data_IF_007543953145
#
_entry.id   IF_007543953145
#
_cell.length_a   1.000
_cell.length_b   1.000
_cell.length_c   1.000
_cell.angle_alpha   90.00
_cell.angle_beta   90.00
_cell.angle_gamma   90.00
#
_symmetry.space_group_name_H-M   'P 1'
#
loop_
_entity.id
_entity.type
_entity.pdbx_description
1 polymer ?
#
# COMPACT_ATOMS: atom_id res chain seq x y z
N UNK A 1 3.41 -7.68 -10.42
CA UNK A 1 3.32 -8.65 -11.52
C UNK A 1 4.50 -9.42 -12.55
N UNK A 2 5.62 -8.26 -13.02
CA UNK A 2 6.46 -9.17 -13.89
C UNK A 2 7.50 -10.21 -13.26
N UNK A 3 7.75 -10.31 -11.79
CA UNK A 3 7.86 -11.33 -11.27
C UNK A 3 7.05 -13.04 -10.66
N UNK A 4 5.64 -12.58 -10.53
CA UNK A 4 4.77 -13.82 -10.39
C UNK A 4 4.70 -14.54 -11.64
N UNK A 5 4.60 -13.63 -12.90
CA UNK A 5 4.87 -14.03 -13.76
C UNK A 5 6.00 -15.01 -14.29
N UNK A 6 7.21 -14.25 -14.22
CA UNK A 6 8.65 -15.18 -14.32
C UNK A 6 8.57 -16.77 -13.36
N UNK A 7 7.71 -16.66 -11.76
CA UNK A 7 7.85 -17.55 -11.24
C UNK A 7 7.05 -18.72 -11.96
N UNK A 8 5.56 -18.65 -12.43
CA UNK A 8 5.48 -19.14 -13.91
C UNK A 8 5.57 -20.00 -14.08
N UNK A 9 6.33 -18.74 -15.12
CA UNK A 9 6.64 -19.59 -16.39
C UNK A 9 8.00 -20.16 -16.11
N UNK A 10 8.98 -20.01 -15.07
CA UNK A 10 9.98 -21.28 -14.82
C UNK A 10 9.56 -22.13 -14.07
N UNK A 11 8.36 -22.60 -13.62
CA UNK A 11 7.32 -23.35 -12.83
C UNK A 11 7.04 -23.95 -14.20
N UNK A 12 6.35 -23.75 -15.24
CA UNK A 12 5.71 -24.48 -16.40
C UNK A 12 6.97 -24.69 -17.04
N UNK A 13 8.04 -24.22 -17.64
CA UNK A 13 9.60 -24.87 -18.47
C UNK A 13 10.09 -25.92 -17.82
N UNK A 14 10.00 -26.10 -16.32
CA UNK A 14 10.91 -26.58 -15.46
C UNK A 14 10.22 -27.97 -15.58
N UNK A 15 8.54 -28.12 -15.45
CA UNK A 15 7.85 -28.69 -15.79
C UNK A 15 8.02 -29.61 -17.01
N UNK A 16 7.80 -29.01 -18.18
CA UNK A 16 8.05 -29.21 -19.60
C UNK A 16 9.43 -29.76 -19.65
N UNK A 17 10.46 -29.79 -19.16
CA UNK A 17 11.88 -30.36 -19.02
C UNK A 17 11.80 -31.79 -18.81
N UNK A 18 11.17 -31.78 -17.40
CA UNK A 18 10.76 -32.94 -17.10
C UNK A 18 10.26 -34.01 -17.77
N UNK A 19 9.17 -33.68 -18.71
CA UNK A 19 8.22 -34.26 -19.35
C UNK A 19 9.00 -34.45 -20.94
N UNK A 20 10.12 -33.82 -21.73
CA UNK A 20 10.55 -33.82 -22.84
C UNK A 20 11.46 -35.23 -22.63
N UNK A 21 11.35 -35.91 -24.28
CA UNK A 21 12.35 -37.11 -24.22
C UNK A 21 13.61 -36.78 -24.69
N UNK A 22 14.93 -37.77 -23.96
CA UNK A 22 15.75 -37.16 -23.68
C UNK A 22 16.78 -36.64 -25.44
N UNK A 23 15.88 -36.84 -26.65
CA UNK A 23 16.24 -36.81 -27.74
C UNK A 23 16.29 -35.24 -27.67
N UNK A 24 14.96 -34.87 -27.31
CA UNK A 24 14.48 -33.26 -27.78
C UNK A 24 15.47 -32.28 -26.42
N UNK A 25 15.89 -32.66 -25.39
CA UNK A 25 16.40 -31.88 -24.23
C UNK A 25 17.58 -30.69 -24.29
N UNK A 26 18.37 -31.06 -25.70
CA UNK A 26 19.32 -29.69 -26.05
C UNK A 26 18.16 -28.49 -26.62
N UNK A 27 17.15 -29.12 -27.59
CA UNK A 27 16.24 -28.16 -28.03
C UNK A 27 15.08 -27.36 -26.83
N UNK A 28 14.92 -28.23 -25.73
CA UNK A 28 14.42 -27.35 -24.77
C UNK A 28 15.04 -27.06 -23.81
N UNK A 29 16.28 -26.91 -23.80
CA UNK A 29 17.38 -25.78 -22.91
C UNK A 29 17.50 -24.91 -23.67
N UNK A 30 17.06 -24.34 -24.83
CA UNK A 30 17.30 -23.35 -25.45
C UNK A 30 15.71 -22.67 -25.82
N UNK A 31 14.95 -23.56 -26.02
CA UNK A 31 13.72 -22.91 -25.09
C UNK A 31 13.49 -22.21 -24.28
N UNK A 32 14.19 -22.92 -23.02
CA UNK A 32 14.23 -22.49 -21.94
C UNK A 32 14.75 -21.19 -21.70
N UNK A 33 16.17 -21.14 -21.68
CA UNK A 33 16.53 -19.75 -22.01
C UNK A 33 16.07 -18.76 -23.16
N UNK A 34 15.50 -19.12 -23.95
CA UNK A 34 15.17 -18.04 -24.65
C UNK A 34 13.26 -17.41 -24.29
N UNK A 35 12.60 -18.15 -23.22
CA UNK A 35 11.77 -17.88 -22.25
C UNK A 35 12.15 -17.39 -21.27
N UNK A 36 13.81 -16.67 -21.45
CA UNK A 36 13.86 -15.65 -20.35
C UNK A 36 15.02 -14.56 -21.00
N UNK A 37 14.59 -14.15 -22.36
CA UNK A 37 14.93 -13.27 -22.80
C UNK A 37 13.86 -11.95 -22.90
N UNK A 38 12.34 -12.16 -22.73
CA UNK A 38 11.28 -11.14 -22.08
C UNK A 38 11.80 -10.74 -21.05
N UNK A 39 12.69 -11.06 -20.01
CA UNK A 39 12.70 -10.46 -18.93
C UNK A 39 14.02 -9.53 -18.96
N UNK A 40 14.76 -9.56 -20.29
CA UNK A 40 15.88 -8.81 -20.33
C UNK A 40 15.62 -7.05 -20.15
N UNK A 41 14.49 -6.97 -20.56
CA UNK A 41 14.08 -5.34 -21.06
C UNK A 41 13.93 -4.71 -19.38
N UNK A 42 13.48 -5.87 -18.50
CA UNK A 42 12.78 -5.30 -17.12
C UNK A 42 14.21 -5.50 -16.21
N UNK A 43 15.10 -5.74 -16.51
CA UNK A 43 16.44 -6.01 -15.75
C UNK A 43 16.87 -5.14 -15.96
N UNK A 44 17.19 -4.28 -17.82
CA UNK A 44 18.34 -3.38 -17.90
C UNK A 44 17.47 -2.13 -17.53
N UNK A 45 15.80 -2.14 -17.44
CA UNK A 45 14.99 -0.86 -16.87
C UNK A 45 15.30 -1.15 -15.41
N UNK A 46 15.56 -2.09 -14.30
CA UNK A 46 16.17 -2.08 -13.46
C UNK A 46 17.64 -1.50 -12.88
N UNK A 47 18.36 -1.52 -13.58
CA UNK A 47 19.52 -1.51 -13.48
C UNK A 47 19.53 0.26 -14.04
N UNK A 48 18.84 1.05 -14.53
CA UNK A 48 18.67 1.96 -14.72
C UNK A 48 18.04 2.93 -13.77
N UNK A 49 17.69 2.32 -12.90
CA UNK A 49 16.06 2.88 -11.70
C UNK A 49 17.14 3.20 -10.86
N UNK A 50 16.80 4.22 -10.74
CA UNK A 50 17.35 4.92 -8.64
C UNK A 50 17.39 3.93 -7.42
N UNK A 51 15.75 2.93 -7.70
CA UNK A 51 15.58 2.16 -7.07
C UNK A 51 16.90 1.28 -6.42
N UNK A 52 17.72 0.55 -7.17
CA UNK A 52 19.19 0.04 -7.12
C UNK A 52 19.74 0.85 -5.82
N UNK A 53 19.61 1.99 -6.02
CA UNK A 53 20.38 2.71 -4.54
C UNK A 53 19.90 2.47 -3.17
N UNK A 54 18.65 2.16 -3.35
CA UNK A 54 17.64 1.45 -1.58
C UNK A 54 17.94 0.43 -2.15
N UNK A 55 18.65 -0.69 -2.10
CA UNK A 55 18.82 -1.89 -1.93
C UNK A 55 19.25 -2.39 -0.55
N UNK A 56 19.36 -1.52 0.66
CA UNK A 56 19.73 -1.36 1.76
C UNK A 56 18.04 -1.56 2.81
N UNK A 57 17.23 -1.70 2.56
CA UNK A 57 16.02 -1.91 3.07
C UNK A 57 15.66 -3.91 2.88
N UNK A 58 17.06 -4.71 3.14
CA UNK A 58 16.30 -6.24 2.86
C UNK A 58 16.53 -6.22 4.69
N UNK A 59 15.24 -6.48 4.64
CA UNK A 59 14.48 -7.55 6.22
C UNK A 59 13.91 -8.63 5.88
N UNK A 60 14.75 -9.45 6.20
CA UNK A 60 14.12 -10.94 6.19
C UNK A 60 13.81 -11.52 7.42
N UNK A 61 12.36 -11.77 7.83
CA UNK A 61 11.97 -12.24 9.07
C UNK A 61 10.83 -12.98 8.97
N UNK A 62 10.92 -14.28 10.04
CA UNK A 62 10.10 -15.13 9.72
C UNK A 62 8.49 -15.71 10.02
N UNK A 63 8.46 -14.49 10.76
CA UNK A 63 6.76 -14.82 11.55
C UNK A 63 6.25 -14.10 9.71
N UNK A 64 6.71 -12.86 9.37
CA UNK A 64 6.08 -12.28 7.79
C UNK A 64 5.39 -13.45 7.68
N UNK A 65 6.44 -14.66 7.26
CA UNK A 65 5.64 -15.69 6.36
C UNK A 65 4.96 -16.93 6.91
N UNK A 66 4.53 -16.37 7.67
CA UNK A 66 3.20 -17.15 8.72
C UNK A 66 2.09 -16.13 8.62
N UNK A 67 2.06 -14.82 8.59
CA UNK A 67 1.39 -13.89 8.37
C UNK A 67 0.88 -13.85 7.33
N UNK A 68 1.74 -13.83 6.11
CA UNK A 68 1.57 -13.71 4.85
C UNK A 68 0.58 -14.93 4.28
N UNK A 69 0.49 -16.24 4.50
CA UNK A 69 -0.04 -17.29 4.42
C UNK A 69 -1.50 -16.85 5.06
N UNK A 70 -1.31 -16.79 6.94
CA UNK A 70 -2.76 -16.07 7.05
C UNK A 70 -3.46 -15.27 6.40
N UNK A 71 -2.77 -14.00 6.06
CA UNK A 71 -3.85 -12.94 5.19
C UNK A 71 -4.35 -13.34 3.71
N UNK A 72 -3.79 -14.58 3.21
CA UNK A 72 -4.48 -15.30 2.17
C UNK A 72 -5.97 -15.52 2.66
N UNK A 73 -6.11 -16.06 3.38
CA UNK A 73 -7.59 -16.39 3.81
C UNK A 73 -8.39 -15.48 4.86
N UNK A 74 -7.84 -14.78 5.75
CA UNK A 74 -8.32 -13.97 6.77
C UNK A 74 -7.81 -12.41 6.13
N UNK A 75 -9.39 -11.58 6.22
CA UNK A 75 -9.05 -10.66 5.96
C UNK A 75 -10.08 -8.94 7.03
N UNK A 76 -11.07 -9.74 7.52
CA UNK A 76 -12.05 -9.08 8.28
C UNK A 76 -12.45 -9.80 9.37
N UNK A 77 -13.06 -11.08 9.07
CA UNK A 77 -13.30 -12.06 10.31
C UNK A 77 -12.49 -13.54 10.27
N UNK A 78 -11.86 -14.17 11.32
CA UNK A 78 -11.05 -14.99 11.12
C UNK A 78 -12.31 -15.97 11.46
N UNK A 79 -13.08 -16.09 11.75
CA UNK A 79 -14.39 -16.90 12.23
C UNK A 79 -15.02 -17.36 10.93
N UNK A 80 -15.57 -16.42 10.08
CA UNK A 80 -15.90 -16.66 8.80
C UNK A 80 -14.90 -16.78 8.10
N UNK A 81 -13.78 -16.85 7.85
CA UNK A 81 -12.77 -17.11 7.04
C UNK A 81 -12.48 -18.45 7.42
N UNK A 82 -12.45 -18.67 8.69
CA UNK A 82 -12.12 -20.79 8.82
C UNK A 82 -13.05 -20.91 8.46
N UNK A 83 -14.60 -20.75 8.79
CA UNK A 83 -15.79 -21.56 8.29
C UNK A 83 -15.57 -21.78 6.74
N UNK A 84 -15.84 -20.42 5.92
CA UNK A 84 -15.67 -21.04 4.55
C UNK A 84 -14.71 -21.76 3.67
N UNK A 85 -13.39 -21.58 4.40
CA UNK A 85 -12.54 -22.26 3.73
C UNK A 85 -12.14 -23.81 4.35
N UNK A 86 -13.08 -24.02 5.61
CA UNK A 86 -13.07 -25.53 5.86
C UNK A 86 -14.21 -25.61 5.33
N UNK A 87 -15.45 -24.89 4.24
CA UNK A 87 -16.21 -25.75 3.69
C UNK A 87 -15.69 -25.75 2.30
N UNK A 88 -14.80 -24.64 1.42
CA UNK A 88 -14.27 -25.12 0.22
C UNK A 88 -13.10 -26.12 0.51
N UNK A 89 -12.58 -26.45 1.50
CA UNK A 89 -11.23 -27.64 1.56
C UNK A 89 -12.25 -28.95 1.58
N UNK A 90 -13.42 -28.90 2.27
CA UNK A 90 -14.15 -29.96 2.49
C UNK A 90 -14.75 -30.60 1.02
N UNK A 91 -15.34 -29.48 0.28
CA UNK A 91 -15.90 -29.79 -0.99
C UNK A 91 -14.89 -30.16 -1.96
N UNK A 92 -13.48 -29.44 -2.17
CA UNK A 92 -12.48 -30.49 -2.91
C UNK A 92 -12.04 -31.00 -2.35
N UNK A 93 -11.91 -32.05 -1.03
CA UNK A 93 -11.57 -33.06 -0.78
C UNK A 93 -12.37 -33.97 -1.54
N UNK A 94 -13.74 -33.86 -1.04
CA UNK A 94 -15.34 -34.89 -1.29
C UNK A 94 -15.25 -35.27 -3.04
N UNK A 95 -14.94 -33.53 -3.57
CA UNK A 95 -15.11 -34.02 -5.18
C UNK A 95 -13.49 -34.62 -5.66
N UNK A 96 -12.33 -34.39 -4.72
CA UNK A 96 -11.05 -35.27 -6.26
C UNK A 96 -11.22 -36.70 -5.45
N UNK A 97 -12.26 -37.34 -4.08
CA UNK A 97 -12.49 -38.92 -3.83
C UNK A 97 -13.41 -39.08 -4.93
N UNK A 98 -13.92 -38.63 -5.28
CA UNK A 98 -15.41 -38.85 -6.18
C UNK A 98 -14.67 -38.60 -7.95
N UNK A 99 -13.48 -38.40 -8.03
CA UNK A 99 -12.36 -38.15 -8.91
C UNK A 99 -12.86 -36.79 -9.87
N UNK A 100 -14.16 -36.14 -9.40
CA UNK A 100 -14.68 -34.99 -10.49
C UNK A 100 -13.78 -33.60 -10.52
N UNK A 101 -12.43 -33.84 -9.44
CA UNK A 101 -11.72 -32.70 -8.91
C UNK A 101 -10.46 -33.37 -9.50
N UNK A 102 -9.54 -32.98 -10.52
CA UNK A 102 -8.26 -32.80 -10.64
C UNK A 102 -7.30 -32.24 -10.93
N UNK A 103 -5.99 -32.35 -10.23
CA UNK A 103 -5.09 -31.43 -10.26
C UNK A 103 -3.98 -31.46 -11.51
N UNK A 104 -3.34 -30.88 -12.08
CA UNK A 104 -2.57 -31.05 -13.00
C UNK A 104 -1.27 -30.48 -12.57
N UNK A 105 -0.38 -31.74 -13.48
CA UNK A 105 1.43 -32.04 -12.80
C UNK A 105 1.85 -30.35 -12.50
N UNK A 106 1.82 -29.83 -13.31
CA UNK A 106 2.65 -28.11 -13.20
C UNK A 106 1.92 -27.58 -12.04
N UNK A 107 0.56 -27.79 -11.58
CA UNK A 107 0.43 -26.84 -10.01
C UNK A 107 1.16 -27.58 -8.97
N UNK A 108 2.23 -28.57 -8.88
CA UNK A 108 3.15 -29.01 -8.14
C UNK A 108 4.35 -27.93 -8.05
N UNK A 109 4.98 -27.76 -9.58
CA UNK A 109 6.16 -27.46 -9.57
C UNK A 109 5.91 -25.49 -9.20
N UNK A 110 4.14 -25.24 -9.27
CA UNK A 110 3.97 -23.62 -9.32
C UNK A 110 4.49 -23.87 -7.57
N UNK A 111 3.45 -24.79 -7.01
CA UNK A 111 4.00 -24.53 -5.58
C UNK A 111 4.85 -24.65 -5.54
N UNK A 112 5.88 -25.96 -5.87
CA UNK A 112 7.28 -25.71 -5.22
C UNK A 112 7.98 -24.60 -5.39
N UNK A 113 7.89 -24.01 -6.70
CA UNK A 113 9.01 -23.01 -7.20
C UNK A 113 8.63 -21.97 -6.57
N UNK A 114 7.12 -21.72 -6.68
CA UNK A 114 6.57 -20.01 -5.81
C UNK A 114 7.06 -20.74 -4.53
N UNK A 115 6.99 -21.55 -3.73
CA UNK A 115 7.43 -21.81 -2.51
C UNK A 115 8.36 -21.39 -2.02
N UNK A 116 9.41 -22.20 -3.06
CA UNK A 116 11.08 -22.02 -2.96
C UNK A 116 11.44 -19.81 -2.50
N UNK A 117 10.51 -19.24 -3.79
CA UNK A 117 10.57 -17.76 -3.94
C UNK A 117 9.80 -17.18 -2.59
N UNK A 118 8.95 -17.65 -2.52
CA UNK A 118 8.31 -17.40 -1.38
C UNK A 118 9.29 -17.33 0.48
N UNK A 119 10.05 -18.06 0.56
CA UNK A 119 10.75 -18.12 1.39
C UNK A 119 12.20 -17.77 1.29
N UNK A 120 12.36 -17.37 0.50
CA UNK A 120 13.89 -17.09 -0.33
C UNK A 120 13.62 -15.20 -0.41
N UNK A 121 12.21 -14.83 -0.68
CA UNK A 121 11.98 -13.45 -0.90
C UNK A 121 12.09 -12.85 0.36
N UNK A 122 12.68 -11.34 0.54
CA UNK A 122 12.58 -10.89 2.25
C UNK A 122 11.29 -10.20 2.50
N UNK A 123 11.15 -9.61 3.63
CA UNK A 123 9.77 -8.97 3.86
C UNK A 123 9.95 -7.47 3.59
N UNK A 124 10.83 -6.82 3.49
CA UNK A 124 10.90 -5.71 2.73
C UNK A 124 11.65 -5.77 1.60
N UNK A 125 12.08 -5.16 0.75
CA UNK A 125 12.47 -5.26 -0.39
C UNK A 125 12.43 -3.96 -1.63
N UNK A 126 13.43 -3.09 -1.59
CA UNK A 126 13.19 -2.09 -2.37
C UNK A 126 12.91 -0.68 -1.51
N UNK A 127 12.80 -0.63 -0.04
CA UNK A 127 11.89 -0.44 1.27
C UNK A 127 10.13 -0.48 0.77
N UNK A 128 9.79 -1.77 0.17
CA UNK A 128 8.79 -1.88 0.13
C UNK A 128 8.33 -2.68 1.11
N UNK A 129 7.41 -2.87 2.29
CA UNK A 129 7.04 -3.52 3.02
C UNK A 129 6.25 -4.52 2.05
N UNK A 130 5.95 -6.20 3.53
CA UNK A 130 5.02 -6.72 2.88
C UNK A 130 5.27 -7.03 1.18
N UNK A 131 7.06 -7.51 0.76
CA UNK A 131 6.70 -7.74 -0.34
C UNK A 131 6.49 -9.09 -0.81
N UNK A 132 7.25 -10.35 0.21
CA UNK A 132 6.96 -11.62 0.16
C UNK A 132 5.36 -11.82 0.86
N UNK A 133 4.54 -11.15 1.12
CA UNK A 133 3.45 -11.71 2.04
C UNK A 133 2.50 -11.30 0.01
N UNK A 134 2.66 -10.98 -0.57
CA UNK A 134 1.64 -10.85 -1.75
C UNK A 134 2.28 -11.92 -2.66
N UNK A 135 3.20 -12.72 -2.88
CA UNK A 135 3.20 -13.76 -3.18
C UNK A 135 1.94 -14.91 -3.07
N UNK A 136 1.86 -15.38 -1.48
CA UNK A 136 0.90 -16.33 -1.59
C UNK A 136 -0.37 -16.51 -2.72
N UNK A 137 -1.18 -15.06 -2.23
CA UNK A 137 -2.57 -15.22 -3.01
C UNK A 137 -2.29 -15.27 -4.69
N UNK A 138 -1.07 -14.94 -5.43
CA UNK A 138 -0.41 -14.95 -6.58
C UNK A 138 -0.50 -16.86 -6.96
N UNK A 139 0.00 -17.60 -6.31
CA UNK A 139 0.24 -19.14 -5.84
C UNK A 139 -0.76 -19.56 -5.93
N UNK A 140 -1.88 -19.10 -4.99
CA UNK A 140 -3.38 -19.37 -5.04
C UNK A 140 -4.03 -19.63 -6.09
N UNK A 141 -3.70 -18.29 -7.34
CA UNK A 141 -4.90 -18.29 -7.90
C UNK A 141 -3.86 -18.68 -9.34
N UNK A 142 -2.79 -19.13 -9.26
CA UNK A 142 -2.03 -20.08 -10.44
C UNK A 142 -2.81 -21.15 -10.26
N UNK A 143 -2.70 -21.92 -8.52
CA UNK A 143 -2.72 -22.99 -7.96
C UNK A 143 -4.27 -23.60 -8.46
N UNK A 144 -5.19 -22.74 -8.14
CA UNK A 144 -6.87 -22.83 -8.69
C UNK A 144 -6.71 -22.96 -10.09
N UNK A 145 -5.70 -22.14 -11.39
CA UNK A 145 -5.67 -22.26 -12.61
C UNK A 145 -5.19 -23.74 -13.44
N UNK A 146 -4.67 -24.45 -12.72
CA UNK A 146 -4.49 -25.84 -12.49
C UNK A 146 -5.18 -27.08 -11.96
N UNK A 147 -6.60 -26.72 -11.62
CA UNK A 147 -7.39 -27.17 -10.98
C UNK A 147 -8.28 -27.63 -12.41
N UNK A 148 -8.36 -28.49 -12.37
CA UNK A 148 -9.82 -29.74 -13.32
C UNK A 148 -11.13 -30.26 -13.15
N UNK A 149 -12.07 -29.21 -12.91
CA UNK A 149 -13.11 -29.98 -12.47
C UNK A 149 -14.22 -30.42 -13.57
N UNK A 150 -14.86 -31.58 -14.01
CA UNK A 150 -15.20 -32.25 -14.02
C UNK A 150 -17.01 -32.09 -13.38
N UNK A 151 -17.83 -31.05 -14.13
CA UNK A 151 -19.33 -30.32 -13.56
C UNK A 151 -19.98 -30.90 -14.80
N UNK A 152 -19.90 -32.56 -15.32
CA UNK A 152 -20.64 -32.96 -16.05
C UNK A 152 -22.24 -33.11 -15.27
N UNK A 153 -22.23 -34.01 -14.28
CA UNK A 153 -23.37 -34.38 -13.82
C UNK A 153 -24.11 -33.11 -13.09
N UNK A 154 -25.34 -32.83 -13.51
CA UNK A 154 -26.65 -31.27 -13.46
C UNK A 154 -26.34 -31.66 -11.65
N UNK A 155 -26.20 -32.17 -10.75
CA UNK A 155 -25.92 -32.59 -9.16
C UNK A 155 -24.96 -31.76 -9.17
N UNK A 156 -23.80 -32.08 -9.32
CA UNK A 156 -22.77 -31.32 -9.17
C UNK A 156 -22.66 -30.00 -9.66
N UNK A 157 -22.81 -29.88 -10.85
CA UNK A 157 -23.38 -28.12 -11.23
C UNK A 157 -23.38 -27.31 -10.35
N UNK A 158 -25.23 -27.98 -9.79
CA UNK A 158 -26.21 -27.05 -9.03
C UNK A 158 -25.79 -26.56 -7.71
N UNK A 159 -24.75 -27.90 -7.13
CA UNK A 159 -24.31 -27.86 -5.32
C UNK A 159 -23.02 -26.68 -6.06
N UNK A 160 -22.13 -27.19 -7.07
CA UNK A 160 -20.94 -25.79 -7.03
C UNK A 160 -21.51 -24.58 -7.03
N UNK A 161 -22.64 -24.24 -8.25
CA UNK A 161 -22.78 -23.17 -8.10
C UNK A 161 -23.55 -22.54 -6.85
N UNK A 162 -24.47 -23.44 -6.41
CA UNK A 162 -24.50 -22.64 -5.03
C UNK A 162 -23.70 -22.54 -4.06
N UNK A 163 -22.79 -23.26 -4.03
CA UNK A 163 -21.89 -23.58 -3.22
C UNK A 163 -21.31 -21.84 -3.33
N UNK A 164 -20.92 -21.59 -4.55
CA UNK A 164 -20.17 -20.53 -5.43
C UNK A 164 -20.76 -19.46 -4.52
N UNK A 165 -21.99 -19.57 -4.93
CA UNK A 165 -22.98 -17.92 -4.34
C UNK A 165 -23.12 -18.22 -3.18
N UNK A 166 -23.19 -19.17 -2.48
CA UNK A 166 -23.35 -18.90 -0.81
C UNK A 166 -21.81 -18.05 -0.18
N UNK A 167 -20.63 -19.02 -0.74
CA UNK A 167 -19.23 -18.25 -0.18
C UNK A 167 -19.32 -16.85 -0.83
N UNK A 168 -19.66 -16.45 -2.00
CA UNK A 168 -19.74 -15.24 -2.34
C UNK A 168 -20.45 -14.00 -1.78
N UNK A 169 -21.89 -14.49 -1.50
CA UNK A 169 -23.20 -13.73 -1.14
C UNK A 169 -22.31 -13.70 0.53
N UNK A 170 -21.92 -14.65 1.29
CA UNK A 170 -21.17 -14.57 3.02
C UNK A 170 -20.14 -13.30 2.90
N UNK A 171 -18.71 -13.07 1.83
CA UNK A 171 -18.14 -12.58 1.74
C UNK A 171 -18.41 -11.07 1.07
N UNK A 172 -19.30 -11.26 0.41
CA UNK A 172 -19.87 -9.56 -0.02
C UNK A 172 -20.34 -9.25 0.99
N UNK A 173 -21.59 -9.62 2.21
CA UNK A 173 -21.69 -9.35 3.50
C UNK A 173 -20.83 -8.74 4.42
N UNK A 174 -20.01 -9.88 4.70
CA UNK A 174 -18.71 -9.70 5.46
C UNK A 174 -18.35 -8.04 4.92
N UNK A 175 -17.59 -8.29 3.90
CA UNK A 175 -16.88 -6.66 3.47
C UNK A 175 -17.65 -5.36 3.33
N UNK A 176 -19.03 -5.93 3.08
CA UNK A 176 -20.03 -4.46 2.99
C UNK A 176 -20.17 -4.09 4.80
N UNK A 177 -20.27 -4.81 5.51
CA UNK A 177 -20.23 -4.82 7.28
C UNK A 177 -18.70 -4.01 7.31
N UNK A 178 -17.53 -4.55 7.18
CA UNK A 178 -16.38 -3.83 7.42
C UNK A 178 -16.42 -2.42 6.54
N UNK A 179 -16.58 -2.29 5.48
CA UNK A 179 -16.56 -1.48 4.79
C UNK A 179 -17.23 -0.60 5.24
N UNK A 180 -18.65 -0.31 5.91
CA UNK A 180 -19.55 0.47 6.00
C UNK A 180 -18.98 1.48 7.48
N UNK A 181 -18.31 0.16 8.25
CA UNK A 181 -17.87 1.23 9.17
C UNK A 181 -16.73 2.06 9.02
N UNK A 182 -16.11 1.49 8.01
CA UNK A 182 -14.49 2.47 7.81
C UNK A 182 -15.21 3.18 7.01
N UNK A 183 -16.23 3.47 6.28
CA UNK A 183 -16.59 4.97 5.28
C UNK A 183 -17.14 5.71 6.13
N UNK A 184 -17.37 5.53 7.53
CA UNK A 184 -17.81 7.12 8.35
C UNK A 184 -16.30 7.85 8.24
N UNK A 185 -15.41 7.49 8.90
CA UNK A 185 -14.03 8.24 8.60
C UNK A 185 -13.48 8.63 7.70
N UNK A 186 -13.78 8.02 6.25
CA UNK A 186 -13.77 8.43 4.96
C UNK A 186 -14.43 9.67 4.75
N UNK A 187 -15.98 9.46 5.03
CA UNK A 187 -16.77 10.46 4.66
C UNK A 187 -16.66 12.19 5.61
N UNK A 188 -16.42 11.60 7.24
CA UNK A 188 -16.11 13.00 7.41
C UNK A 188 -14.51 13.91 7.23
N UNK A 189 -13.35 12.68 6.73
CA UNK A 189 -12.30 13.08 6.30
C UNK A 189 -12.45 13.82 4.68
N UNK A 190 -13.46 13.31 3.99
CA UNK A 190 -13.62 14.49 3.08
C UNK A 190 -14.33 15.79 3.45
N UNK A 191 -14.99 15.72 4.46
CA UNK A 191 -15.96 16.98 4.56
C UNK A 191 -15.04 17.83 5.51
N UNK A 192 -13.78 17.37 6.10
CA UNK A 192 -13.09 18.37 6.99
C UNK A 192 -11.88 18.86 5.57
N UNK A 193 -11.56 18.28 4.34
CA UNK A 193 -10.66 18.62 3.17
C UNK A 193 -11.76 19.56 2.69
N UNK A 194 -12.89 19.74 2.79
CA UNK A 194 -13.37 20.89 2.12
C UNK A 194 -13.50 22.53 2.74
N UNK A 195 -12.77 22.51 4.02
CA UNK A 195 -12.05 23.43 5.12
C UNK A 195 -11.03 23.99 4.63
N UNK A 196 -10.14 23.34 3.85
CA UNK A 196 -8.78 23.61 3.72
C UNK A 196 -9.36 24.82 2.28
N UNK A 197 -8.44 25.75 2.39
CA UNK A 197 -7.83 26.43 1.13
C UNK A 197 -7.53 26.17 0.11
N UNK A 198 -7.88 26.17 -1.28
CA UNK A 198 -7.32 26.16 -2.49
C UNK A 198 -6.05 26.04 -2.46
N UNK A 199 -5.10 25.84 -3.57
CA UNK A 199 -3.57 25.61 -3.25
C UNK A 199 -3.15 26.25 -1.79
N UNK A 200 -3.42 25.89 -0.48
CA UNK A 200 -3.29 25.73 0.77
C UNK A 200 -2.08 24.39 1.13
N UNK A 201 -1.19 25.02 1.71
CA UNK A 201 0.01 23.71 2.07
C UNK A 201 -0.26 23.30 3.53
N UNK A 202 -0.15 21.95 3.64
CA UNK A 202 -0.95 20.83 4.48
C UNK A 202 0.36 19.95 5.01
N UNK A 203 0.80 20.13 6.04
CA UNK A 203 1.29 19.08 7.06
C UNK A 203 0.89 17.92 7.43
N UNK A 204 1.12 16.88 7.45
CA UNK A 204 0.02 15.72 8.25
C UNK A 204 1.18 15.27 9.75
N UNK A 205 0.69 15.09 11.02
CA UNK A 205 1.57 14.88 12.01
C UNK A 205 0.51 13.44 12.62
N UNK A 206 1.39 12.96 13.71
CA UNK A 206 0.58 12.11 13.89
C UNK A 206 0.50 12.36 16.05
N UNK A 207 -0.41 12.12 16.10
CA UNK A 207 -0.94 12.20 17.52
C UNK A 207 -0.09 11.20 18.52
N UNK A 208 0.52 9.63 18.19
CA UNK A 208 0.79 9.17 19.15
C UNK A 208 2.12 8.38 18.22
N UNK A 209 2.89 7.90 19.21
CA UNK A 209 4.17 7.38 18.39
C UNK A 209 3.62 5.90 17.99
N UNK A 210 2.50 5.13 18.18
CA UNK A 210 1.88 3.87 17.44
C UNK A 210 1.90 4.16 15.86
N UNK A 211 1.82 5.30 15.37
CA UNK A 211 1.96 6.01 13.83
C UNK A 211 0.75 5.16 13.10
N UNK A 212 -0.68 4.40 13.42
CA UNK A 212 -1.13 4.25 12.58
C UNK A 212 -1.15 2.73 12.23
N UNK A 213 -0.21 1.57 13.17
CA UNK A 213 -0.06 0.24 13.05
C UNK A 213 -1.70 -0.13 13.53
N UNK A 214 -2.63 0.51 13.87
CA UNK A 214 -3.68 -0.68 14.03
C UNK A 214 -4.60 -0.28 12.60
N UNK A 215 -4.97 -1.75 12.04
CA UNK A 215 -6.19 -1.97 10.80
C UNK A 215 -6.40 -0.83 10.38
N UNK A 216 -7.26 -0.18 11.70
CA UNK A 216 -8.62 0.63 11.62
C UNK A 216 -7.82 1.97 11.15
N UNK A 217 -6.74 2.29 11.51
CA UNK A 217 -5.91 3.59 10.95
C UNK A 217 -5.50 3.49 9.69
N UNK A 218 -5.36 2.48 8.87
CA UNK A 218 -4.68 2.20 7.64
C UNK A 218 -4.98 3.11 6.93
N UNK A 219 -6.57 3.36 7.08
CA UNK A 219 -7.23 4.03 5.87
C UNK A 219 -7.09 5.78 6.08
N UNK A 220 -6.53 6.41 7.34
CA UNK A 220 -6.16 7.49 8.04
C UNK A 220 -4.59 7.91 7.40
N UNK A 221 -3.89 6.92 7.21
CA UNK A 221 -2.33 7.41 6.87
C UNK A 221 -2.40 8.47 5.46
N UNK A 222 -2.97 8.03 4.41
CA UNK A 222 -2.51 8.93 3.55
C UNK A 222 -4.31 9.75 3.18
N UNK A 223 -4.84 9.74 4.08
CA UNK A 223 -6.22 10.27 3.55
C UNK A 223 -5.94 12.09 3.36
N UNK A 224 -5.15 12.62 3.79
CA UNK A 224 -4.50 13.98 3.85
C UNK A 224 -4.42 14.21 2.19
N UNK A 225 -3.92 13.58 1.59
CA UNK A 225 -3.72 13.45 -0.26
C UNK A 225 -4.95 13.85 -1.10
N UNK A 226 -6.38 13.41 -0.54
CA UNK A 226 -7.28 14.01 -0.86
C UNK A 226 -7.37 15.25 -1.00
N UNK A 227 -6.86 16.17 -0.05
CA UNK A 227 -6.74 17.78 -0.32
C UNK A 227 -5.95 18.39 -1.45
N UNK A 228 -5.08 17.31 -1.78
CA UNK A 228 -4.62 17.35 -3.49
C UNK A 228 -5.33 17.58 -4.61
N UNK A 229 -6.61 16.60 -4.55
CA UNK A 229 -7.20 16.47 -5.49
C UNK A 229 -8.31 17.52 -5.44
N UNK A 230 -9.08 17.70 -4.24
CA UNK A 230 -10.17 18.43 -4.31
C UNK A 230 -9.85 20.11 -3.95
N UNK A 231 -8.45 20.51 -3.40
CA UNK A 231 -8.05 21.40 -3.03
C UNK A 231 -6.86 22.32 -3.93
N UNK A 232 -6.45 21.20 -4.29
CA UNK A 232 -4.84 21.56 -5.02
C UNK A 232 -3.72 22.03 -3.65
N UNK A 233 -4.05 21.05 -2.44
CA UNK A 233 -3.03 21.28 -2.01
C UNK A 233 -1.72 20.85 -2.21
N UNK A 234 -0.98 21.28 -1.55
CA UNK A 234 0.43 20.90 -1.19
C UNK A 234 0.68 19.98 0.06
N UNK A 235 0.77 18.68 -0.32
CA UNK A 235 0.45 17.92 1.21
C UNK A 235 1.64 17.07 1.83
N UNK A 236 2.36 16.75 2.71
CA UNK A 236 3.61 16.90 3.37
C UNK A 236 3.97 15.03 3.05
N UNK A 237 2.80 14.59 2.89
CA UNK A 237 3.13 12.39 2.52
C UNK A 237 2.60 12.50 1.22
N UNK A 238 2.73 13.38 0.05
CA UNK A 238 2.69 13.27 -1.09
C UNK A 238 3.62 12.23 -1.74
N UNK A 239 3.33 11.00 -2.39
CA UNK A 239 4.94 10.46 -3.07
C UNK A 239 5.37 11.15 -3.28
N UNK A 240 6.10 12.05 -3.09
CA UNK A 240 7.46 12.61 -3.99
C UNK A 240 8.65 11.86 -3.78
N UNK A 241 9.03 10.99 -3.05
CA UNK A 241 10.21 10.27 -2.50
C UNK A 241 10.68 10.11 -3.57
N UNK A 242 12.42 10.19 -4.37
CA UNK A 242 12.67 10.08 -5.16
C UNK A 242 13.11 8.33 -5.68
N UNK A 243 12.85 7.46 -6.07
CA UNK A 243 12.56 5.77 -6.53
C UNK A 243 11.51 5.53 -6.40
N UNK A 244 10.05 6.27 -5.26
CA UNK A 244 9.05 6.29 -5.31
C UNK A 244 7.87 6.94 -5.70
N UNK A 245 8.51 8.04 -6.42
CA UNK A 245 7.47 9.00 -6.79
C UNK A 245 6.57 8.72 -7.72
N UNK A 246 5.36 9.60 -7.64
CA UNK A 246 4.31 9.86 -8.76
C UNK A 246 4.49 11.07 -9.08
N UNK A 247 4.94 11.89 -8.90
CA UNK A 247 4.92 13.35 -8.66
C UNK A 247 6.29 13.95 -8.44
N UNK A 248 7.03 14.94 -9.23
CA UNK A 248 8.08 15.84 -8.72
C UNK A 248 7.98 17.06 -8.41
N UNK A 249 8.32 17.33 -7.13
CA UNK A 249 8.33 18.62 -6.55
C UNK A 249 8.96 19.52 -7.30
N UNK A 250 8.38 20.92 -7.09
CA UNK A 250 9.15 22.06 -8.01
C UNK A 250 10.40 22.80 -6.72
N UNK A 251 11.06 23.07 -7.46
CA UNK A 251 12.58 23.34 -6.18
C UNK A 251 12.18 23.96 -5.08
N UNK A 252 11.54 25.08 -5.08
CA UNK A 252 10.86 26.05 -4.17
C UNK A 252 9.58 25.63 -3.13
N UNK A 253 9.59 24.05 -3.63
CA UNK A 253 8.45 23.67 -2.10
C UNK A 253 9.42 22.10 -1.99
N UNK A 254 10.32 22.00 -2.12
CA UNK A 254 11.11 20.55 -1.70
C UNK A 254 11.66 20.56 -0.52
N UNK A 255 11.64 21.47 0.38
CA UNK A 255 12.02 21.78 2.18
C UNK A 255 10.44 21.68 2.32
N UNK A 256 8.92 21.65 1.71
CA UNK A 256 7.71 21.25 2.45
C UNK A 256 6.95 19.51 2.09
N UNK A 257 8.18 19.04 2.10
CA UNK A 257 7.75 17.63 1.56
C UNK A 257 8.93 16.51 1.83
N UNK A 258 8.21 15.42 2.55
CA UNK A 258 8.76 14.36 2.67
C UNK A 258 9.34 13.71 1.18
N UNK A 259 11.13 14.06 1.24
CA UNK A 259 11.79 13.03 0.05
C UNK A 259 12.61 11.90 0.95
N UNK A 260 12.19 11.74 1.89
CA UNK A 260 13.27 10.61 2.63
C UNK A 260 12.52 8.98 2.67
N UNK A 261 11.15 9.71 2.87
CA UNK A 261 10.58 8.14 3.42
C UNK A 261 10.33 8.11 4.41
N UNK A 262 10.29 9.13 5.58
CA UNK A 262 9.79 9.66 6.89
C UNK A 262 8.81 9.36 7.19
N UNK A 263 8.50 8.69 8.46
CA UNK A 263 7.42 8.92 9.61
C UNK A 263 6.90 10.18 9.46
N UNK A 264 5.73 10.46 9.43
CA UNK A 264 5.61 11.97 10.08
C UNK A 264 5.69 12.60 11.21
N UNK A 265 5.59 13.63 11.60
CA UNK A 265 6.51 13.85 13.13
C UNK A 265 5.38 14.00 13.67
N UNK A 266 5.81 13.58 15.11
CA UNK A 266 4.34 12.98 16.23
C UNK A 266 4.59 14.83 16.66
N UNK A 267 2.79 15.09 17.45
CA UNK A 267 2.82 16.37 18.03
C UNK A 267 4.16 16.94 18.82
N UNK A 268 4.54 16.19 19.89
CA UNK A 268 5.41 16.38 20.39
C UNK A 268 6.85 17.36 19.85
N UNK A 269 7.06 16.38 18.90
CA UNK A 269 8.41 17.21 18.07
C UNK A 269 7.89 18.12 17.51
N UNK A 270 6.65 18.25 16.96
CA UNK A 270 5.86 19.65 16.24
C UNK A 270 6.30 21.12 17.39
N UNK A 271 5.91 20.41 18.53
CA UNK A 271 5.77 21.48 19.96
C UNK A 271 7.05 22.12 19.80
N UNK A 272 8.26 21.08 20.22
CA UNK A 272 9.84 21.43 20.52
C UNK A 272 10.12 21.64 19.39
N UNK A 273 10.08 21.75 18.15
CA UNK A 273 10.73 22.48 16.75
C UNK A 273 10.09 24.09 17.13
N UNK A 274 8.72 24.41 17.18
CA UNK A 274 8.00 25.30 17.53
C UNK A 274 8.79 26.53 18.28
N UNK A 275 8.63 25.87 19.51
CA UNK A 275 9.40 26.38 20.86
C UNK A 275 11.32 26.52 20.65
N UNK A 276 11.68 25.43 20.17
CA UNK A 276 13.43 25.88 19.56
C UNK A 276 13.35 25.17 18.34
N UNK A 277 13.70 26.74 17.48
CA UNK A 277 13.49 26.74 15.90
C UNK A 277 15.16 26.60 15.99
N UNK A 278 15.44 25.50 15.40
CA UNK A 278 16.99 25.22 14.77
C UNK A 278 16.85 25.14 13.65
N UNK A 279 17.97 26.35 12.93
CA UNK A 279 17.97 26.88 11.47
C UNK A 279 18.85 26.21 11.15
N UNK A 280 19.64 24.62 11.65
CA UNK A 280 20.37 24.47 10.68
C UNK A 280 19.99 22.44 10.22
N UNK A 281 18.49 22.27 10.88
CA UNK A 281 17.83 21.76 10.71
C UNK A 281 17.45 21.24 9.03
N UNK A 282 17.74 20.11 8.47
CA UNK A 282 16.83 20.22 7.05
C UNK A 282 15.30 19.68 6.94
N UNK A 283 15.13 18.74 8.00
CA UNK A 283 13.46 18.26 7.82
C UNK A 283 12.34 19.42 7.59
N UNK A 284 11.68 18.77 6.48
CA UNK A 284 10.38 19.71 6.38
C UNK A 284 9.62 20.21 7.22
N UNK A 285 9.54 19.92 7.94
CA UNK A 285 8.16 20.13 9.17
C UNK A 285 9.13 21.18 10.11
N UNK A 286 10.07 21.14 10.29
CA UNK A 286 10.93 21.98 11.88
C UNK A 286 10.50 23.35 11.66
N UNK A 287 10.37 23.77 10.63
CA UNK A 287 9.79 25.50 10.30
C UNK A 287 8.59 25.43 10.04
N UNK A 288 7.49 24.36 10.81
CA UNK A 288 5.91 24.43 10.42
C UNK A 288 5.15 25.89 10.47
N UNK A 289 5.37 26.92 11.82
CA UNK A 289 4.57 27.74 12.26
C UNK A 289 4.72 28.39 11.06
N UNK A 290 5.62 28.73 10.41
CA UNK A 290 5.89 29.76 9.33
C UNK A 290 5.91 29.26 7.64
N UNK A 291 5.80 27.89 7.28
CA UNK A 291 5.78 27.45 5.90
C UNK A 291 4.45 26.69 6.44
N UNK A 292 3.67 26.28 6.98
CA UNK A 292 2.52 25.66 6.60
C UNK A 292 0.78 26.52 6.89
N UNK A 293 -0.15 26.29 6.42
CA UNK A 293 -1.29 27.16 6.21
C UNK A 293 -2.31 25.82 7.33
N UNK A 294 -2.10 24.80 7.20
CA UNK A 294 -2.61 23.64 7.94
C UNK A 294 -2.05 22.97 8.44
N UNK A 295 -2.51 21.83 9.54
CA UNK A 295 -2.07 20.68 10.00
C UNK A 295 -2.88 19.88 10.32
N UNK A 296 -3.02 18.70 9.42
CA UNK A 296 -4.05 17.50 10.16
C UNK A 296 -3.40 16.65 11.25
N UNK A 297 -3.70 16.28 12.34
CA UNK A 297 -3.02 15.20 12.82
C UNK A 297 -4.06 14.25 13.13
N UNK A 298 -3.04 13.28 13.12
CA UNK A 298 -3.79 11.89 12.56
C UNK A 298 -3.55 10.98 14.20
N UNK A 299 -4.48 10.18 13.80
CA UNK A 299 -4.92 8.69 15.57
C UNK A 299 -5.16 9.63 16.87
N UNK A 300 -5.63 10.98 16.56
CA UNK A 300 -6.06 11.36 17.99
C UNK A 300 -7.68 10.69 18.18
N UNK A 301 -7.61 11.11 19.86
CA UNK A 301 -8.88 10.81 20.11
C UNK A 301 -9.80 11.30 20.01
N UNK A 302 -11.04 11.09 20.32
CA UNK A 302 -12.34 12.24 20.07
C UNK A 302 -12.45 12.75 21.13
N UNK A 303 -12.58 14.27 20.55
CA UNK A 303 -13.03 15.62 21.18
C UNK A 303 -11.41 15.89 22.44
N UNK A 304 -10.31 15.60 21.72
CA UNK A 304 -8.82 15.56 22.30
C UNK A 304 -8.61 17.38 22.11
N UNK A 305 -7.91 17.44 23.46
CA UNK A 305 -7.67 18.73 23.40
C UNK A 305 -6.92 19.30 22.13
N UNK A 306 -6.49 21.03 22.27
CA UNK A 306 -5.78 21.78 20.85
C UNK A 306 -4.42 21.73 21.61
N UNK A 307 -3.21 20.60 21.07
CA UNK A 307 -2.17 20.44 22.13
C UNK A 307 -1.24 21.98 22.48
N UNK A 308 -1.84 23.07 20.78
CA UNK A 308 -0.45 24.23 20.98
C UNK A 308 -1.87 25.42 20.48
N UNK A 309 -2.73 25.88 20.99
CA UNK A 309 -3.95 26.73 20.72
C UNK A 309 -3.28 27.90 21.04
N UNK A 310 -1.82 28.56 20.90
CA UNK A 310 -1.04 29.83 20.90
C UNK A 310 -0.87 29.84 19.59
N UNK A 311 -0.53 28.60 18.52
CA UNK A 311 -0.12 28.00 17.34
C UNK A 311 -0.87 27.57 16.03
N UNK A 312 -2.20 27.85 16.91
CA UNK A 312 -3.19 26.77 15.79
C UNK A 312 -4.56 26.79 16.83
N UNK A 313 -5.28 26.89 15.30
CA UNK A 313 -7.07 27.01 16.08
C UNK A 313 -7.84 25.61 14.79
N UNK A 314 -8.53 25.19 16.03
CA UNK A 314 -9.23 24.24 15.40
C UNK A 314 -10.17 24.57 14.17
N UNK A 315 -10.13 24.01 13.29
CA UNK A 315 -11.00 24.19 12.20
C UNK A 315 -12.35 23.00 12.02
N UNK A 316 -11.75 21.60 12.23
CA UNK A 316 -12.64 20.89 12.20
C UNK A 316 -12.21 19.48 13.33
N UNK A 317 -13.17 18.81 13.60
CA UNK A 317 -12.63 17.64 14.90
C UNK A 317 -13.50 16.72 13.95
N UNK A 318 -12.80 15.54 14.29
CA UNK A 318 -13.20 13.98 13.38
C UNK A 318 -12.98 12.80 14.20
N UNK A 319 -13.58 11.96 14.41
CA UNK A 319 -13.21 10.44 15.20
C UNK A 319 -12.28 9.89 15.76
N UNK A 320 -11.19 10.48 14.58
CA UNK A 320 -9.85 9.75 14.63
C UNK A 320 -8.42 10.75 14.08
N UNK A 321 -9.05 11.92 13.88
CA UNK A 321 -8.44 13.01 13.58
C UNK A 321 -8.76 14.34 13.67
N UNK A 322 -8.06 15.54 14.17
CA UNK A 322 -7.94 16.88 14.12
C UNK A 322 -7.47 17.81 12.75
N UNK A 323 -7.89 18.71 12.47
CA UNK A 323 -7.67 19.67 11.36
C UNK A 323 -7.39 21.23 12.12
N UNK A 324 -6.43 21.14 11.66
CA UNK A 324 -5.84 22.67 12.88
C UNK A 324 -5.54 23.59 11.35
N UNK A 325 -6.01 25.13 11.42
CA UNK A 325 -5.22 26.13 10.92
C UNK A 325 -4.07 26.81 11.74
N UNK A 326 -2.94 26.84 10.87
CA UNK A 326 -1.41 27.09 11.39
C UNK A 326 -1.80 28.81 11.59
N UNK A 327 -2.19 29.57 12.93
CA UNK A 327 -1.79 31.19 13.34
C UNK A 327 -0.79 31.55 13.00
N UNK A 328 -0.85 31.90 11.52
CA UNK A 328 0.61 32.38 10.77
C UNK A 328 0.48 33.91 11.96
N UNK A 329 2.28 34.43 12.51
CA UNK A 329 2.08 35.85 13.31
C UNK A 329 2.29 36.73 11.95
N UNK A 330 1.43 37.65 12.12
CA UNK A 330 0.79 38.51 10.89
C UNK A 330 2.02 39.50 10.72
N UNK A 331 3.55 38.73 10.45
CA UNK A 331 4.94 39.85 10.18
C UNK A 331 5.28 39.89 9.01
N UNK A 332 4.95 38.63 8.48
CA UNK A 332 5.42 38.18 7.45
C UNK A 332 5.33 38.94 5.45
N UNK A 333 3.95 38.86 5.61
CA UNK A 333 3.16 39.43 4.58
C UNK A 333 3.08 40.40 3.98
N UNK A 334 3.20 41.64 4.51
CA UNK A 334 3.42 42.82 4.39
C UNK A 334 4.39 43.44 3.69
N UNK A 335 5.23 43.03 3.93
CA UNK A 335 6.96 43.10 3.96
C UNK A 335 7.18 43.35 2.10
N UNK A 336 6.31 42.62 1.15
CA UNK A 336 6.62 42.34 -0.13
C UNK A 336 5.31 43.24 -1.01
N UNK A 337 4.36 43.80 -0.48
CA UNK A 337 3.33 44.92 -1.04
C UNK A 337 3.25 46.34 -1.08
N UNK A 338 5.24 46.56 -0.98
CA UNK A 338 5.45 48.25 -0.66
C UNK A 338 6.69 48.59 -1.46
N UNK A 339 6.30 48.10 -3.11
CA UNK A 339 7.54 48.85 -3.64
C UNK A 339 6.46 49.09 -4.62
N UNK A 340 6.80 50.65 -5.37
CA UNK A 340 6.09 51.26 -5.92
C UNK A 340 7.00 50.74 -7.36
N UNK A 341 6.44 50.15 -8.36
CA UNK A 341 7.14 50.94 -9.98
C UNK A 341 7.41 52.11 -9.95
N UNK A 342 8.43 52.50 -10.58
CA UNK A 342 8.51 53.39 -10.96
C UNK A 342 8.09 53.71 -12.28
N UNK A 343 7.56 54.57 -13.20
CA UNK A 343 6.95 54.75 -14.14
C UNK A 343 8.12 55.76 -15.22
N UNK A 344 8.87 54.57 -16.02
CA UNK A 344 9.67 55.08 -17.11
C UNK A 344 9.24 54.71 -18.68
N UNK A 345 7.93 55.85 -18.80
CA UNK A 345 8.16 56.05 -20.74
C UNK A 345 8.16 57.80 -21.05
N UNK A 346 9.09 57.69 -21.61
CA UNK A 346 9.73 59.27 -22.24
C UNK A 346 10.67 59.57 -22.68
#
# INVERSE_FOLDING_TARGET
AVGVYGVGLLAFELWRLTTLERRYLRRGLLDFVAAGLPFLPALLLLCRSPILDRVTGFEWESTGKIDGLAFTIEVYSDIIAFILTGALAASAIWATRRGYLRFHPVGLFVLGVGGLVYLALPRMLFDTYMADQRLPIALAFMSVACLHLDIRPRSVRRAFIALTAIVLLIRVIEVNVAWTSLSAASLEFRDSVKRIERGATVLVAYADQSGGDEIENLGLVHAACLAIIERSALVTTAFTVEGKQIMHVRRPYVDQVDTEDGTPPTIDELIVAALRPDTDSTAYWRAWPQRFDYIYLLFTEDGADNPAPELMTQVFDGGRFQLYRVGKSRTARSATRGAPRARSEE
#
